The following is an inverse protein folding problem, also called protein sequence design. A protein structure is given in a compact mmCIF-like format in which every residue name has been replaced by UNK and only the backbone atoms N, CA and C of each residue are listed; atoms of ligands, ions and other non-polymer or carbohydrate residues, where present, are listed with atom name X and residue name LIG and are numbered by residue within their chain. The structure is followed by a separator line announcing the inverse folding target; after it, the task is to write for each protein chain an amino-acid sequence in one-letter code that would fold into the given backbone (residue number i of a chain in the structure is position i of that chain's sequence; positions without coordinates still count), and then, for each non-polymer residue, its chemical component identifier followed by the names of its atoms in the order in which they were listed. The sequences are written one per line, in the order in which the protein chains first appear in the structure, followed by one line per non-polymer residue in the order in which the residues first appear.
data_IF_883581713116
#
_entry.id   IF_883581713116
#
_cell.length_a   1.000
_cell.length_b   1.000
_cell.length_c   1.000
_cell.angle_alpha   90.00
_cell.angle_beta   90.00
_cell.angle_gamma   90.00
#
_symmetry.space_group_name_H-M   'P 1'
#
loop_
_entity.id
_entity.type
_entity.pdbx_description
1 polymer ?
#
# COMPACT_ATOMS: atom_id res chain seq x y z
N UNK A 1 8.65 17.50 0.33
CA UNK A 1 9.54 16.46 0.27
C UNK A 1 8.70 15.00 0.73
N UNK A 2 9.40 13.87 0.44
CA UNK A 2 9.03 12.42 0.42
C UNK A 2 9.01 11.95 1.67
N UNK A 3 8.12 10.80 1.82
CA UNK A 3 7.89 10.49 3.35
C UNK A 3 9.87 10.24 3.35
N UNK A 4 9.38 9.78 4.71
CA UNK A 4 10.79 9.14 5.20
C UNK A 4 10.36 7.75 6.39
N UNK A 5 11.40 6.71 6.34
CA UNK A 5 10.59 5.74 7.04
C UNK A 5 11.88 4.90 7.38
N UNK A 6 12.22 4.81 8.52
CA UNK A 6 13.15 4.18 10.00
C UNK A 6 12.82 3.07 10.39
N UNK A 7 13.78 1.96 9.92
CA UNK A 7 13.56 0.53 10.65
C UNK A 7 14.81 -0.14 11.62
N UNK A 8 14.00 -0.60 12.55
CA UNK A 8 15.15 -0.47 13.54
C UNK A 8 15.28 -2.17 14.38
N UNK A 9 16.39 -3.04 13.51
CA UNK A 9 16.70 -3.90 13.78
C UNK A 9 16.97 -4.89 14.64
N UNK A 10 16.61 -5.72 15.48
CA UNK A 10 16.82 -6.70 17.01
C UNK A 10 18.58 -6.16 17.42
N UNK A 11 19.43 -6.05 16.98
CA UNK A 11 20.92 -5.61 17.11
C UNK A 11 21.14 -3.87 17.19
N UNK A 12 20.07 -3.69 17.27
CA UNK A 12 20.10 -1.75 17.16
C UNK A 12 19.19 -1.34 18.48
N UNK A 13 18.04 -2.31 18.84
CA UNK A 13 17.10 -1.86 19.87
C UNK A 13 17.41 -2.46 21.46
N UNK A 14 17.35 -1.66 22.36
CA UNK A 14 17.93 -2.37 23.84
C UNK A 14 17.38 -3.43 23.93
N UNK A 15 16.08 -3.90 23.59
CA UNK A 15 15.29 -5.53 24.12
C UNK A 15 15.37 -6.17 23.13
N UNK A 16 16.01 -6.11 22.31
CA UNK A 16 16.12 -6.92 21.20
C UNK A 16 14.90 -6.89 20.24
N UNK A 17 13.98 -5.70 20.20
CA UNK A 17 12.56 -5.65 19.59
C UNK A 17 12.84 -5.27 18.43
N UNK A 18 12.36 -5.01 16.82
CA UNK A 18 11.72 -4.38 15.84
C UNK A 18 11.12 -3.37 15.97
N UNK A 19 11.55 -2.08 15.47
CA UNK A 19 10.68 -0.83 15.19
C UNK A 19 10.67 -0.87 13.41
N UNK A 20 9.36 0.03 13.80
CA UNK A 20 9.36 0.63 12.04
C UNK A 20 8.40 1.72 12.22
N UNK A 21 9.18 3.02 11.95
CA UNK A 21 8.34 4.43 11.83
C UNK A 21 8.30 5.16 10.73
N UNK A 22 7.79 5.58 10.20
CA UNK A 22 7.69 6.79 9.15
C UNK A 22 6.95 8.48 9.82
N UNK A 23 7.06 8.95 8.51
CA UNK A 23 6.39 10.77 8.94
C UNK A 23 5.86 10.42 7.64
N UNK A 24 4.46 10.74 7.23
CA UNK A 24 3.78 11.24 6.22
C UNK A 24 3.63 12.53 5.68
N UNK A 25 4.57 12.78 4.83
CA UNK A 25 5.05 14.28 4.37
C UNK A 25 4.74 14.54 2.79
N UNK A 26 3.39 15.58 2.69
CA UNK A 26 2.70 15.96 1.72
C UNK A 26 3.75 16.89 0.76
N UNK A 27 4.23 16.48 -0.69
CA UNK A 27 5.09 17.23 -1.68
C UNK A 27 4.56 18.46 -1.62
N UNK A 28 2.96 18.57 -1.57
CA UNK A 28 2.19 20.30 -1.81
C UNK A 28 2.16 21.04 -0.32
N UNK A 29 3.06 20.49 0.74
CA UNK A 29 2.64 21.04 2.32
C UNK A 29 1.09 20.85 2.85
N UNK A 30 0.24 20.15 1.89
CA UNK A 30 -1.26 19.74 1.97
C UNK A 30 -1.11 19.07 3.71
N UNK A 31 -1.55 19.41 4.48
CA UNK A 31 -2.37 18.61 5.78
C UNK A 31 -3.36 17.00 5.07
N UNK A 32 -3.03 15.79 5.33
CA UNK A 32 -3.83 14.81 5.02
C UNK A 32 -4.06 14.01 6.43
N UNK A 33 -5.61 14.61 7.08
CA UNK A 33 -5.40 13.78 8.47
C UNK A 33 -5.63 12.28 7.85
N UNK A 34 -4.97 11.50 8.93
CA UNK A 34 -4.96 10.29 8.89
C UNK A 34 -6.07 9.81 10.18
N UNK A 35 -6.57 8.34 10.26
CA UNK A 35 -7.36 7.92 11.27
C UNK A 35 -6.49 6.17 11.66
N UNK A 36 -6.36 5.76 12.75
CA UNK A 36 -6.13 4.75 13.14
C UNK A 36 -6.79 3.88 13.10
N UNK A 37 -6.91 2.63 12.75
CA UNK A 37 -8.10 1.77 12.59
C UNK A 37 -7.33 0.13 12.79
N UNK A 38 -8.63 -0.49 13.04
CA UNK A 38 -8.45 -1.91 13.34
C UNK A 38 -9.35 -2.61 12.46
N UNK A 39 -8.94 -3.17 11.33
CA UNK A 39 -9.48 -3.72 9.85
C UNK A 39 -9.56 -5.46 10.58
N UNK A 40 -10.90 -5.93 10.86
CA UNK A 40 -10.82 -7.18 11.42
C UNK A 40 -11.35 -8.16 10.21
N UNK A 41 -11.06 -9.64 9.92
CA UNK A 41 -11.12 -10.12 8.91
C UNK A 41 -12.60 -10.83 8.01
N UNK A 42 -13.32 -10.16 8.95
CA UNK A 42 -15.12 -9.66 8.43
C UNK A 42 -14.73 -8.54 7.39
N UNK A 43 -14.68 -7.51 8.02
CA UNK A 43 -14.45 -6.61 7.02
C UNK A 43 -13.34 -6.41 5.71
N UNK A 44 -12.35 -7.15 5.13
CA UNK A 44 -11.87 -7.04 4.75
C UNK A 44 -13.02 -7.84 3.48
N UNK A 45 -13.01 -6.76 1.92
CA UNK A 45 -13.44 -7.30 0.60
C UNK A 45 -12.99 -8.47 0.43
N UNK A 46 -13.45 -9.22 -0.49
CA UNK A 46 -13.11 -10.52 -1.08
C UNK A 46 -12.42 -9.96 -2.59
N UNK A 47 -12.80 -8.51 -3.25
CA UNK A 47 -12.35 -7.83 -4.44
C UNK A 47 -11.86 -6.39 -3.62
N UNK A 48 -10.91 -6.09 -3.77
CA UNK A 48 -10.01 -4.37 -3.38
C UNK A 48 -10.68 -4.10 -4.92
N UNK A 49 -10.88 -2.68 -4.25
CA UNK A 49 -10.81 -1.77 -6.01
C UNK A 49 -10.49 -0.36 -5.36
N UNK A 50 -9.12 -0.29 -5.71
CA UNK A 50 -8.20 1.28 -5.98
C UNK A 50 -9.12 2.18 -5.95
N UNK A 51 -9.13 3.65 -5.21
CA UNK A 51 -10.10 4.68 -5.66
C UNK A 51 -9.12 5.57 -6.35
N UNK A 52 -8.14 5.58 -6.50
CA UNK A 52 -7.57 6.50 -7.31
C UNK A 52 -7.09 5.64 -9.00
N UNK A 53 -7.06 4.45 -8.95
CA UNK A 53 -6.53 3.68 -9.97
C UNK A 53 -7.75 2.84 -10.89
N UNK A 54 -8.74 2.77 -9.45
CA UNK A 54 -9.90 1.96 -9.88
C UNK A 54 -9.65 -0.01 -10.88
N UNK A 55 -7.85 0.03 -10.54
CA UNK A 55 -7.93 -1.50 -10.51
C UNK A 55 -8.64 -2.19 -9.46
N UNK A 56 -8.90 -3.69 -9.78
CA UNK A 56 -9.80 -4.63 -8.88
C UNK A 56 -9.24 -5.65 -8.76
N UNK A 57 -8.86 -5.75 -7.68
CA UNK A 57 -7.67 -6.93 -7.33
C UNK A 57 -8.67 -8.09 -6.60
N UNK A 58 -8.63 -9.18 -7.22
CA UNK A 58 -9.70 -10.48 -6.21
C UNK A 58 -8.26 -10.62 -5.10
N UNK A 59 -9.22 -10.56 -3.93
CA UNK A 59 -7.94 -11.37 -2.61
C UNK A 59 -8.18 -12.40 -1.99
N UNK A 60 -6.94 -12.94 -1.57
CA UNK A 60 -7.18 -13.91 -0.85
C UNK A 60 -8.29 -14.68 0.17
N UNK A 61 -8.99 -15.55 0.46
CA UNK A 61 -9.69 -15.82 1.26
C UNK A 61 -8.71 -15.85 2.48
N UNK A 62 -9.41 -15.91 4.13
CA UNK A 62 -8.82 -15.67 5.01
C UNK A 62 -7.74 -14.71 5.82
N UNK A 63 -8.38 -13.32 5.62
CA UNK A 63 -7.11 -12.14 5.68
C UNK A 63 -7.10 -12.35 7.23
N UNK A 64 -5.87 -12.15 7.32
CA UNK A 64 -5.90 -11.46 9.45
C UNK A 64 -5.82 -10.55 9.47
N UNK A 65 -6.88 -9.90 11.18
CA UNK A 65 -6.74 -8.67 11.38
C UNK A 65 -5.25 -7.65 10.92
N UNK A 66 -5.69 -6.63 11.71
CA UNK A 66 -4.49 -5.73 11.42
C UNK A 66 -4.81 -4.32 11.31
N UNK A 67 -3.57 -3.79 11.49
CA UNK A 67 -4.12 -2.12 12.00
C UNK A 67 -4.00 -1.02 10.92
N UNK A 68 -4.47 -0.23 10.56
CA UNK A 68 -3.61 0.19 9.28
C UNK A 68 -3.82 2.02 10.05
N UNK A 69 -3.32 2.97 8.88
CA UNK A 69 -3.47 4.26 9.73
C UNK A 69 -4.40 5.37 7.77
N UNK A 70 -4.94 4.58 7.46
CA UNK A 70 -5.55 5.07 5.90
C UNK A 70 -6.36 7.35 6.27
N UNK A 71 -6.62 7.49 5.23
CA UNK A 71 -7.00 8.94 5.20
C UNK A 71 -8.07 8.79 5.61
N UNK A 72 -8.59 10.11 6.69
CA UNK A 72 -9.59 10.28 7.05
C UNK A 72 -10.79 10.83 6.27
N UNK A 73 -10.09 11.46 5.36
CA UNK A 73 -11.24 12.24 3.94
C UNK A 73 -11.62 10.57 3.52
N UNK A 74 -12.74 10.72 2.42
CA UNK A 74 -13.51 10.08 1.77
C UNK A 74 -13.10 10.74 0.52
N UNK A 75 -12.91 9.41 -0.54
CA UNK A 75 -12.66 9.73 -1.93
C UNK A 75 -11.18 10.24 -2.21
N UNK A 76 -10.54 10.72 -1.64
CA UNK A 76 -9.12 10.72 -1.56
C UNK A 76 -8.02 9.69 -1.95
N UNK A 77 -8.45 8.09 -1.82
CA UNK A 77 -7.54 7.27 -1.99
C UNK A 77 -7.40 6.51 -0.73
N UNK A 78 -6.70 5.41 -0.03
CA UNK A 78 -7.07 4.78 1.07
C UNK A 78 -5.34 5.15 1.67
N UNK A 79 -4.60 4.92 0.96
CA UNK A 79 -3.32 5.48 1.63
C UNK A 79 -2.70 5.08 3.17
N UNK A 80 -3.09 3.57 2.93
CA UNK A 80 -3.09 2.68 4.52
C UNK A 80 -2.03 3.38 5.50
N UNK A 81 -0.54 4.15 4.72
CA UNK A 81 0.34 4.30 5.27
C UNK A 81 1.60 3.32 6.04
N UNK A 82 0.56 2.45 7.53
CA UNK A 82 1.80 1.89 8.17
C UNK A 82 0.42 1.01 8.20
N UNK A 83 0.66 0.03 8.82
CA UNK A 83 -0.03 -1.31 9.91
C UNK A 83 0.68 -2.10 10.03
N UNK A 84 0.27 -3.27 11.22
CA UNK A 84 0.63 -4.43 11.78
C UNK A 84 -0.32 -5.16 12.00
N UNK A 85 -0.07 -6.68 11.39
CA UNK A 85 -1.18 -7.42 11.67
C UNK A 85 -0.72 -8.44 12.56
N UNK A 86 -1.75 -9.39 12.84
CA UNK A 86 -2.02 -10.29 14.40
C UNK A 86 -0.71 -11.70 13.90
N UNK A 87 0.28 -11.60 12.94
CA UNK A 87 1.32 -12.34 13.22
C UNK A 87 2.38 -11.39 13.08
N UNK A 88 2.31 -10.24 13.86
CA UNK A 88 3.04 -9.47 14.28
C UNK A 88 4.65 -9.33 13.26
N UNK A 89 3.87 -9.17 11.95
CA UNK A 89 4.14 -8.12 10.51
C UNK A 89 3.77 -6.82 10.41
N UNK A 90 5.07 -6.14 10.49
CA UNK A 90 5.31 -4.46 10.29
C UNK A 90 5.03 -4.27 8.46
N UNK A 91 4.71 -3.54 8.30
CA UNK A 91 4.49 -3.17 6.88
C UNK A 91 4.19 -1.40 6.99
N UNK A 92 4.65 -0.41 5.75
CA UNK A 92 4.89 0.85 5.50
C UNK A 92 5.17 0.64 4.17
N UNK A 93 4.40 1.87 3.53
CA UNK A 93 4.89 2.04 2.18
C UNK A 93 4.78 3.40 1.86
N UNK A 94 6.21 4.53 1.63
CA UNK A 94 6.78 5.26 1.23
C UNK A 94 6.92 5.58 -0.14
N UNK A 95 6.50 6.78 -0.41
CA UNK A 95 6.63 7.39 -2.12
C UNK A 95 7.86 8.13 -2.10
N UNK A 96 8.47 7.54 -2.51
CA UNK A 96 10.00 7.59 -2.50
C UNK A 96 11.50 7.27 -3.41
N UNK A 97 10.59 6.72 -4.66
CA UNK A 97 11.26 5.76 -5.65
C UNK A 97 11.12 6.68 -6.51
N UNK A 98 11.70 6.78 -7.41
CA UNK A 98 11.37 7.50 -9.05
C UNK A 98 12.07 6.23 -9.74
N UNK A 99 11.37 5.92 -11.21
CA UNK A 99 11.63 4.58 -12.47
C UNK A 99 12.78 4.87 -12.79
N UNK A 100 13.75 4.41 -13.48
CA UNK A 100 14.52 5.20 -14.44
C UNK A 100 13.81 4.86 -15.90
N UNK A 101 14.51 6.39 -16.38
CA UNK A 101 13.84 6.16 -17.86
C UNK A 101 13.60 5.47 -18.87
N UNK A 102 14.82 4.40 -18.50
CA UNK A 102 14.52 3.15 -19.61
C UNK A 102 14.44 2.10 -19.41
N UNK A 103 13.78 2.21 -18.33
CA UNK A 103 12.43 1.06 -17.21
C UNK A 103 11.77 1.68 -17.53
N UNK A 104 10.94 2.69 -17.70
CA UNK A 104 9.70 3.25 -18.10
C UNK A 104 9.78 3.22 -19.51
N UNK A 105 10.82 3.19 -20.19
CA UNK A 105 10.72 3.19 -21.82
C UNK A 105 10.35 1.16 -21.98
N UNK A 106 10.80 0.56 -21.23
CA UNK A 106 10.40 -0.91 -21.54
C UNK A 106 9.31 -1.38 -21.12
N UNK A 107 8.68 -1.27 -20.18
CA UNK A 107 7.33 -1.62 -19.24
C UNK A 107 7.07 0.28 -18.47
N UNK A 108 6.28 0.47 -18.97
CA UNK A 108 5.53 2.09 -18.68
C UNK A 108 4.68 1.80 -17.91
N UNK A 109 4.47 2.91 -16.89
CA UNK A 109 3.64 2.79 -16.25
C UNK A 109 2.01 2.62 -16.63
N UNK A 110 1.27 2.19 -15.64
CA UNK A 110 -0.17 1.45 -16.45
C UNK A 110 -0.97 2.70 -15.41
N UNK A 111 -1.30 3.50 -16.43
CA UNK A 111 -1.57 5.17 -16.19
C UNK A 111 -3.75 4.91 -15.94
N UNK A 112 -4.00 5.19 -15.14
CA UNK A 112 -5.59 5.48 -15.20
C UNK A 112 -6.02 6.03 -16.41
N UNK A 113 -7.22 6.06 -17.25
CA UNK A 113 -7.68 6.82 -17.81
C UNK A 113 -9.19 6.88 -17.82
N UNK A 114 -9.84 7.78 -17.30
CA UNK A 114 -11.11 7.66 -17.35
C UNK A 114 -11.85 7.45 -18.40
N UNK A 115 -13.25 7.34 -18.48
CA UNK A 115 -13.95 7.24 -19.81
C UNK A 115 -14.28 8.45 -20.02
N UNK A 116 -14.67 8.26 -21.48
CA UNK A 116 -14.74 9.82 -22.36
C UNK A 116 -16.04 9.50 -23.52
N UNK A 117 -16.46 10.75 -24.14
CA UNK A 117 -16.96 10.26 -25.58
C UNK A 117 -16.79 9.22 -26.54
N UNK A 118 -15.21 8.57 -26.71
CA UNK A 118 -15.00 7.84 -27.77
C UNK A 118 -14.14 6.74 -26.85
N UNK A 119 -13.90 6.69 -25.35
CA UNK A 119 -13.01 5.95 -24.61
C UNK A 119 -14.02 4.91 -23.10
N UNK A 120 -13.85 3.36 -23.53
CA UNK A 120 -14.62 2.97 -22.46
C UNK A 120 -13.03 3.37 -20.80
N UNK A 121 -13.54 3.72 -19.99
CA UNK A 121 -12.91 3.43 -18.83
C UNK A 121 -11.45 2.33 -18.74
N UNK A 122 -10.44 2.49 -18.66
CA UNK A 122 -9.21 2.00 -18.55
C UNK A 122 -8.52 2.61 -16.99
N UNK A 123 -8.80 0.95 -16.32
CA UNK A 123 -8.19 0.88 -14.54
C UNK A 123 -6.48 1.07 -14.84
N UNK A 124 -5.93 1.94 -13.95
CA UNK A 124 -5.01 2.33 -13.52
C UNK A 124 -4.06 0.77 -13.51
N UNK A 125 -2.77 0.89 -13.05
CA UNK A 125 -1.87 -0.08 -11.90
C UNK A 125 -2.22 0.02 -10.45
N UNK A 126 -1.31 -0.54 -9.58
CA UNK A 126 -0.95 -0.49 -8.40
C UNK A 126 -0.25 0.94 -7.55
N UNK A 127 -0.75 1.64 -7.02
CA UNK A 127 -0.26 2.93 -5.97
C UNK A 127 0.19 2.27 -4.69
N UNK A 128 0.73 3.32 -4.07
CA UNK A 128 1.42 3.14 -2.79
C UNK A 128 0.34 3.05 -2.13
N UNK A 129 -0.99 3.80 -2.03
CA UNK A 129 -2.29 3.90 -1.46
C UNK A 129 -2.86 2.36 -1.02
N UNK A 130 -2.73 1.31 -2.19
CA UNK A 130 -3.05 -0.21 -1.88
C UNK A 130 -2.36 -1.08 -1.34
N UNK A 131 -1.42 -1.09 -1.17
CA UNK A 131 -0.22 -1.69 -0.74
C UNK A 131 -0.32 -2.20 0.60
N UNK A 132 -0.78 -1.66 1.43
CA UNK A 132 -0.66 -2.13 2.80
C UNK A 132 -2.54 -2.77 2.82
N UNK A 133 -3.28 -2.54 2.11
CA UNK A 133 -4.47 -3.09 2.43
C UNK A 133 -4.36 -4.70 1.61
N UNK A 134 -3.65 -4.55 0.36
CA UNK A 134 -3.80 -5.54 -0.21
C UNK A 134 -2.81 -6.92 -0.11
N UNK A 135 -1.80 -6.44 0.84
CA UNK A 135 -1.06 -7.41 1.71
C UNK A 135 -0.65 -7.69 2.69
N UNK A 136 -0.83 -6.82 3.70
CA UNK A 136 -0.07 -6.69 5.28
C UNK A 136 -1.54 -8.36 5.72
N UNK A 137 -2.70 -8.21 5.34
CA UNK A 137 -3.20 -8.86 5.77
C UNK A 137 -3.32 -10.78 5.68
N UNK A 138 -2.61 -11.04 4.26
CA UNK A 138 -2.25 -12.27 4.10
C UNK A 138 -0.90 -12.43 4.19
N UNK A 139 0.22 -12.41 5.06
CA UNK A 139 1.28 -12.44 5.02
C UNK A 139 2.29 -12.68 6.39
N UNK A 140 2.91 -14.35 6.51
CA UNK A 140 2.97 -14.39 8.03
C UNK A 140 4.43 -14.17 8.18
N UNK A 141 5.19 -13.24 7.28
CA UNK A 141 6.62 -12.99 7.46
C UNK A 141 6.61 -11.62 6.61
N UNK A 142 7.78 -10.83 6.45
CA UNK A 142 8.44 -9.66 5.75
C UNK A 142 8.45 -10.23 4.44
N UNK A 143 9.34 -11.91 4.31
CA UNK A 143 9.71 -12.27 3.31
C UNK A 143 8.77 -12.48 2.29
N UNK A 144 7.26 -13.05 2.63
CA UNK A 144 6.07 -13.36 2.18
C UNK A 144 5.46 -12.50 1.60
N UNK A 145 5.55 -11.11 2.40
CA UNK A 145 5.26 -9.50 1.49
C UNK A 145 5.97 -9.12 0.35
N UNK A 146 7.39 -9.15 0.39
CA UNK A 146 7.64 -9.31 -0.64
C UNK A 146 7.44 -9.91 -2.05
N UNK A 147 7.21 -10.91 -1.56
CA UNK A 147 7.48 -12.06 -2.58
C UNK A 147 5.38 -12.03 -2.98
N UNK A 148 4.82 -11.55 -2.00
CA UNK A 148 3.50 -11.17 -2.88
C UNK A 148 2.76 -9.79 -3.15
N UNK A 149 3.88 -8.80 -3.24
CA UNK A 149 4.05 -7.49 -3.80
C UNK A 149 4.27 -8.14 -5.22
N UNK A 150 5.35 -9.02 -5.23
CA UNK A 150 5.91 -9.11 -6.49
C UNK A 150 5.12 -9.28 -7.36
N UNK A 151 3.95 -10.67 -6.89
CA UNK A 151 3.26 -11.27 -7.81
C UNK A 151 2.24 -10.33 -8.08
N UNK A 152 1.81 -9.21 -7.34
CA UNK A 152 0.69 -8.99 -7.42
C UNK A 152 1.13 -7.48 -8.49
N UNK A 153 2.34 -6.82 -8.39
CA UNK A 153 2.87 -6.30 -8.90
C UNK A 153 3.27 -6.83 -10.82
N UNK A 154 3.20 -8.33 -11.08
CA UNK A 154 3.18 -8.92 -11.92
C UNK A 154 2.64 -9.28 -12.49
N UNK A 155 1.29 -9.26 -11.79
CA UNK A 155 -0.43 -9.25 -12.73
C UNK A 155 -0.96 -8.38 -12.93
N UNK A 156 -0.44 -6.79 -11.98
CA UNK A 156 -1.46 -5.55 -12.21
C UNK A 156 -1.11 -4.53 -12.28
N UNK A 157 0.18 -4.49 -12.14
CA UNK A 157 1.12 -3.25 -11.67
C UNK A 157 1.77 -2.74 -13.40
#
# INVERSE_FOLDING_TARGET
MACTTILVGKKASYDGSTMIARNDDSPSGAYMPKKFVVIHPEDQPKVYESVISHVKIELPENPMRYTAMPNAVKGEGIWAASGVNEAQVGMTATETITSNPRVLGADPLVTYQPKSDDQEEIAGGIGEEDIVYIVLPYIHSAREGVQRLGNILEKYG
#
